data_IF_705392176394
#
_entry.id   IF_705392176394
#
_cell.length_a   1.000
_cell.length_b   1.000
_cell.length_c   1.000
_cell.angle_alpha   90.00
_cell.angle_beta   90.00
_cell.angle_gamma   90.00
#
_symmetry.space_group_name_H-M   'P 1'
#
loop_
_entity.id
_entity.type
_entity.pdbx_description
1 polymer ?
#
# COMPACT_ATOMS: atom_id res chain seq x y z
N UNK A 1 -8.59 34.14 -16.47
CA UNK A 1 -7.88 33.84 -15.54
C UNK A 1 -8.90 33.40 -14.42
N UNK A 2 -9.25 32.27 -14.51
CA UNK A 2 -9.89 31.34 -13.65
C UNK A 2 -9.19 31.11 -12.15
N UNK A 3 -9.64 32.13 -11.08
CA UNK A 3 -9.16 31.73 -9.68
C UNK A 3 -8.88 30.20 -9.13
N UNK A 4 -7.95 29.49 -9.16
CA UNK A 4 -7.59 28.76 -8.80
C UNK A 4 -8.57 27.99 -7.48
N UNK A 5 -9.38 27.52 -7.83
CA UNK A 5 -10.23 27.78 -6.01
C UNK A 5 -9.35 26.75 -5.51
N UNK A 6 -9.40 26.97 -3.91
CA UNK A 6 -8.82 26.13 -2.84
C UNK A 6 -8.89 24.64 -2.67
N UNK A 7 -7.76 24.03 -2.68
CA UNK A 7 -8.30 22.21 -2.85
C UNK A 7 -9.38 22.21 -1.21
N UNK A 8 -10.06 21.04 -1.85
CA UNK A 8 -11.06 21.00 -0.81
C UNK A 8 -10.46 19.62 0.03
N UNK A 9 -10.37 19.27 1.50
CA UNK A 9 -9.86 18.78 2.34
C UNK A 9 -10.84 17.39 2.06
N UNK A 10 -10.39 16.26 1.60
CA UNK A 10 -10.77 15.13 1.88
C UNK A 10 -11.40 14.73 0.33
N UNK A 11 -11.73 15.87 -0.64
CA UNK A 11 -11.80 16.09 -1.82
C UNK A 11 -10.65 15.88 -2.84
N UNK A 12 -9.71 16.61 -2.52
CA UNK A 12 -8.42 16.85 -3.69
C UNK A 12 -7.39 15.99 -2.62
N UNK A 13 -6.55 15.35 -3.61
CA UNK A 13 -5.01 15.24 -3.19
C UNK A 13 -4.21 16.37 -3.02
N UNK A 14 -3.75 16.35 -1.57
CA UNK A 14 -2.83 17.60 -1.74
C UNK A 14 -1.53 17.13 -1.22
N UNK A 15 -0.62 17.62 -1.83
CA UNK A 15 0.98 17.02 -2.12
C UNK A 15 1.96 17.10 -1.04
N UNK A 16 1.57 18.30 -0.24
CA UNK A 16 1.87 18.62 1.23
C UNK A 16 1.19 17.70 2.34
N UNK A 17 0.17 17.58 2.34
CA UNK A 17 -0.37 16.51 3.00
C UNK A 17 0.06 14.84 2.73
N UNK A 18 0.25 14.47 1.91
CA UNK A 18 1.02 13.38 1.28
C UNK A 18 2.37 13.25 1.71
N UNK A 19 3.19 14.85 1.82
CA UNK A 19 4.41 14.58 2.13
C UNK A 19 4.49 14.29 3.73
N UNK A 20 3.41 15.03 4.32
CA UNK A 20 3.53 14.84 6.20
C UNK A 20 3.26 13.52 6.25
N UNK A 21 2.63 12.40 5.94
CA UNK A 21 2.59 11.31 5.86
C UNK A 21 3.63 10.62 6.67
N UNK A 22 5.06 10.86 5.99
CA UNK A 22 6.74 10.29 6.12
C UNK A 22 6.80 10.70 7.61
N UNK A 23 6.70 11.47 8.11
CA UNK A 23 6.38 11.89 9.44
C UNK A 23 5.94 10.88 10.19
N UNK A 24 4.80 10.35 10.20
CA UNK A 24 4.16 9.52 10.37
C UNK A 24 4.48 7.70 10.34
N UNK A 25 4.83 7.97 9.34
CA UNK A 25 5.60 6.43 8.69
C UNK A 25 6.89 6.03 9.67
N UNK A 26 7.51 6.96 9.64
CA UNK A 26 9.00 7.11 10.38
C UNK A 26 8.80 6.75 12.16
N UNK A 27 7.93 7.89 12.45
CA UNK A 27 8.03 7.38 13.74
C UNK A 27 7.43 5.95 14.50
N UNK A 28 6.81 5.33 13.28
CA UNK A 28 6.05 3.98 13.55
C UNK A 28 7.11 3.03 13.10
N UNK A 29 8.23 3.42 12.27
CA UNK A 29 9.62 2.65 12.61
C UNK A 29 10.49 2.54 13.03
N UNK A 30 10.36 4.06 13.68
CA UNK A 30 11.69 4.22 14.87
C UNK A 30 11.28 3.11 16.59
N UNK A 31 9.85 2.71 15.91
CA UNK A 31 9.08 2.29 17.32
C UNK A 31 9.43 1.14 16.89
N UNK A 32 9.36 0.15 16.15
CA UNK A 32 9.57 -1.25 15.88
C UNK A 32 11.16 -1.35 15.96
N UNK A 33 11.75 -0.30 15.09
CA UNK A 33 13.42 -0.60 15.84
C UNK A 33 14.09 -0.76 16.69
N UNK A 34 12.98 -0.12 18.07
CA UNK A 34 13.33 -0.01 19.19
C UNK A 34 12.34 -1.32 19.73
N UNK A 35 11.49 -1.92 19.21
CA UNK A 35 10.86 -3.47 19.87
C UNK A 35 11.62 -4.24 19.55
N UNK A 36 12.33 -4.52 18.65
CA UNK A 36 12.71 -5.56 17.65
C UNK A 36 14.17 -5.67 17.96
N UNK A 37 15.22 -4.45 18.86
CA UNK A 37 16.28 -4.68 18.68
C UNK A 37 16.77 -5.77 19.67
N UNK A 38 17.77 -6.27 19.60
CA UNK A 38 18.37 -7.04 20.62
C UNK A 38 19.16 -6.59 21.50
N UNK A 39 18.85 -6.88 22.69
CA UNK A 39 19.75 -6.40 23.72
C UNK A 39 21.01 -6.81 23.91
N UNK A 40 21.90 -5.82 22.85
CA UNK A 40 23.33 -6.13 23.27
C UNK A 40 23.63 -6.77 21.59
N UNK A 41 23.07 -6.63 20.44
CA UNK A 41 24.00 -6.52 19.21
C UNK A 41 24.46 -5.24 18.57
N UNK A 42 25.43 -5.41 18.08
CA UNK A 42 26.39 -4.17 17.32
C UNK A 42 26.34 -4.49 15.63
N UNK A 43 25.80 -3.92 15.16
CA UNK A 43 25.76 -3.76 13.82
C UNK A 43 27.06 -3.72 13.07
N UNK A 44 27.56 -4.42 12.62
CA UNK A 44 29.07 -4.35 11.95
C UNK A 44 28.74 -4.58 10.07
N UNK A 45 29.37 -3.56 9.66
CA UNK A 45 29.22 -3.31 7.74
C UNK A 45 30.88 -3.46 7.29
N UNK A 46 31.06 -4.98 6.70
CA UNK A 46 32.42 -5.30 6.30
C UNK A 46 31.74 -4.59 4.81
N UNK A 47 33.13 -2.86 4.67
CA UNK A 47 33.05 -2.72 3.07
C UNK A 47 34.08 -3.64 2.49
N UNK A 48 33.76 -4.54 1.45
CA UNK A 48 34.18 -5.43 0.32
C UNK A 48 33.49 -5.44 -0.33
N UNK A 49 34.10 -5.49 -2.16
CA UNK A 49 33.10 -5.99 -3.24
C UNK A 49 32.33 -7.17 -2.92
N UNK A 50 30.84 -6.85 -3.24
CA UNK A 50 30.15 -8.05 -3.06
C UNK A 50 29.46 -8.15 -1.36
N UNK A 51 28.99 -7.01 -1.41
CA UNK A 51 28.52 -6.66 -0.07
C UNK A 51 27.21 -7.34 0.63
N UNK A 52 26.96 -8.31 1.06
CA UNK A 52 25.87 -8.97 1.76
C UNK A 52 26.20 -8.43 3.31
N UNK A 53 25.47 -7.91 3.49
CA UNK A 53 25.16 -7.39 4.96
C UNK A 53 24.67 -8.05 6.20
N UNK A 54 25.56 -8.91 7.23
CA UNK A 54 24.86 -9.95 7.63
C UNK A 54 25.45 -8.99 9.63
N UNK A 55 24.03 -9.46 10.39
CA UNK A 55 24.49 -9.07 11.88
C UNK A 55 25.40 -10.23 12.76
N UNK A 56 25.65 -9.83 13.57
CA UNK A 56 26.50 -10.93 14.71
C UNK A 56 25.90 -11.25 15.75
N UNK A 57 25.19 -11.99 16.07
CA UNK A 57 24.49 -12.09 17.95
C UNK A 57 25.21 -13.68 18.43
N UNK A 58 25.13 -13.62 19.53
CA UNK A 58 25.31 -15.23 20.43
C UNK A 58 24.83 -15.76 19.50
N UNK A 59 24.99 -17.21 19.55
CA UNK A 59 24.13 -18.73 19.41
C UNK A 59 23.33 -18.56 20.14
N UNK A 60 22.39 -19.39 19.96
CA UNK A 60 20.95 -19.69 20.46
C UNK A 60 21.02 -21.31 19.73
N UNK A 61 20.17 -21.65 21.02
CA UNK A 61 19.93 -23.50 20.76
C UNK A 61 18.72 -23.37 19.59
N UNK A 62 19.31 -24.16 18.39
CA UNK A 62 18.64 -24.17 16.98
C UNK A 62 18.84 -23.35 15.87
N UNK A 63 19.92 -22.54 16.19
CA UNK A 63 21.02 -22.31 15.04
C UNK A 63 21.42 -23.01 14.50
N UNK A 64 21.63 -23.13 12.97
CA UNK A 64 22.13 -23.92 12.01
C UNK A 64 24.19 -23.66 12.14
N UNK A 65 24.80 -24.87 12.60
CA UNK A 65 25.96 -24.21 12.61
C UNK A 65 26.93 -23.92 11.58
N UNK A 66 26.21 -24.02 10.16
CA UNK A 66 26.95 -23.11 8.89
C UNK A 66 27.09 -21.79 8.63
N UNK A 67 25.74 -21.55 9.71
CA UNK A 67 26.19 -19.59 10.21
C UNK A 67 26.65 -19.22 10.83
N UNK A 68 27.86 -20.29 11.49
CA UNK A 68 28.44 -19.73 12.63
C UNK A 68 29.83 -18.71 12.21
N UNK A 69 29.85 -17.81 12.61
CA UNK A 69 30.99 -16.68 12.35
C UNK A 69 32.23 -17.03 13.32
N UNK A 70 32.81 -17.57 13.04
CA UNK A 70 34.34 -18.65 13.17
C UNK A 70 35.30 -17.39 13.37
N UNK A 71 35.24 -16.57 12.87
CA UNK A 71 36.42 -15.38 13.22
C UNK A 71 35.56 -14.18 14.71
N UNK A 72 34.55 -14.08 14.72
CA UNK A 72 34.00 -13.34 15.94
C UNK A 72 34.08 -14.62 16.50
N UNK A 73 33.43 -15.95 16.33
CA UNK A 73 33.87 -16.82 17.79
C UNK A 73 35.19 -16.87 18.57
N UNK A 74 36.27 -16.66 17.63
CA UNK A 74 37.42 -16.98 17.83
C UNK A 74 38.19 -15.83 18.65
N UNK A 75 37.55 -14.96 18.64
CA UNK A 75 38.08 -13.31 19.39
C UNK A 75 37.08 -13.54 21.03
N UNK A 76 35.97 -13.70 20.27
CA UNK A 76 35.57 -13.92 21.84
C UNK A 76 35.56 -14.53 22.95
N UNK A 77 35.51 -16.07 22.30
CA UNK A 77 35.64 -17.58 23.06
C UNK A 77 34.58 -17.49 23.07
N UNK A 78 32.96 -16.91 22.66
CA UNK A 78 31.79 -17.67 22.76
C UNK A 78 31.18 -17.74 21.41
N UNK A 79 30.36 -18.92 21.26
CA UNK A 79 29.68 -18.99 19.96
C UNK A 79 28.95 -17.83 19.46
N UNK A 80 29.26 -17.45 17.95
CA UNK A 80 28.47 -16.56 17.51
C UNK A 80 27.53 -16.34 16.09
N UNK A 81 26.66 -16.37 15.54
CA UNK A 81 26.23 -17.09 14.42
C UNK A 81 26.12 -15.15 13.30
N UNK A 82 26.50 -15.56 11.98
CA UNK A 82 26.13 -14.68 10.96
C UNK A 82 24.86 -14.81 10.72
N UNK A 83 23.95 -13.46 10.46
CA UNK A 83 22.52 -13.59 9.81
C UNK A 83 22.48 -12.57 9.04
N UNK A 84 22.45 -13.54 7.84
CA UNK A 84 22.78 -12.76 6.90
C UNK A 84 20.99 -11.91 6.24
N UNK A 85 21.21 -10.67 5.99
CA UNK A 85 19.93 -9.70 5.65
C UNK A 85 20.31 -9.95 3.90
N UNK A 86 19.49 -11.22 3.18
CA UNK A 86 18.78 -11.06 1.60
C UNK A 86 18.97 -9.43 1.25
N UNK A 87 19.79 -8.59 0.56
CA UNK A 87 19.64 -7.47 -0.08
C UNK A 87 19.05 -7.85 -0.77
N UNK A 88 17.93 -8.32 -1.24
CA UNK A 88 16.82 -8.22 -2.23
C UNK A 88 16.65 -6.47 -2.03
N UNK A 89 17.27 -5.95 -3.52
CA UNK A 89 16.17 -4.76 -3.85
C UNK A 89 14.91 -4.58 -3.63
N UNK A 90 14.46 -4.09 -2.70
CA UNK A 90 12.88 -4.01 -2.41
C UNK A 90 12.14 -3.09 -2.90
N UNK A 91 11.63 -3.48 -4.29
CA UNK A 91 11.35 -2.57 -5.29
C UNK A 91 9.53 -2.93 -5.26
N UNK A 92 8.94 -1.85 -4.79
CA UNK A 92 7.24 -2.13 -4.44
C UNK A 92 6.63 -0.92 -5.73
N UNK A 93 5.77 -1.77 -6.20
CA UNK A 93 5.06 -0.63 -6.81
C UNK A 93 3.71 -0.85 -6.27
N UNK A 94 3.13 0.98 -5.87
CA UNK A 94 2.25 1.17 -5.41
C UNK A 94 1.11 1.52 -6.60
N UNK A 95 -0.05 0.98 -6.74
CA UNK A 95 -0.80 0.91 -7.65
C UNK A 95 -1.98 1.54 -6.76
N UNK A 96 -2.90 3.08 -7.29
CA UNK A 96 -3.63 3.72 -6.41
C UNK A 96 -5.25 3.88 -7.77
N UNK A 97 -6.28 3.31 -7.30
CA UNK A 97 -7.36 3.42 -8.62
C UNK A 97 -8.23 4.43 -8.22
N UNK A 98 -8.12 5.67 -9.09
CA UNK A 98 -8.77 6.80 -9.04
C UNK A 98 -10.08 7.08 -10.05
N UNK A 99 -10.49 5.55 -10.39
CA UNK A 99 -11.83 5.41 -11.33
C UNK A 99 -13.30 6.21 -10.57
N UNK A 100 -13.97 6.44 -11.36
CA UNK A 100 -15.87 6.54 -10.89
C UNK A 100 -16.00 6.42 -9.72
N UNK A 101 -15.62 4.50 -9.02
CA UNK A 101 -16.03 4.25 -8.27
C UNK A 101 -15.12 4.77 -6.83
N UNK A 102 -13.92 5.26 -7.34
CA UNK A 102 -13.19 5.60 -6.05
C UNK A 102 -13.32 7.11 -5.69
N UNK A 103 -14.37 7.88 -6.17
CA UNK A 103 -14.50 9.78 -6.33
C UNK A 103 -15.92 9.79 -5.82
N UNK A 104 -15.83 9.04 -4.55
CA UNK A 104 -17.07 9.16 -3.49
C UNK A 104 -16.31 8.76 -1.84
N UNK A 105 -17.11 9.74 -1.13
CA UNK A 105 -16.60 9.23 0.18
C UNK A 105 -18.19 9.94 1.28
N UNK A 106 -18.56 9.38 2.19
CA UNK A 106 -19.36 10.08 2.69
C UNK A 106 -19.47 10.40 4.55
N UNK A 107 -17.55 10.54 4.95
CA UNK A 107 -17.19 10.84 6.20
C UNK A 107 -16.30 12.00 5.73
N UNK A 108 -15.04 11.66 5.91
CA UNK A 108 -13.62 12.46 6.07
C UNK A 108 -13.28 12.75 4.72
N UNK A 109 -13.29 11.67 3.79
CA UNK A 109 -12.34 11.57 2.52
C UNK A 109 -12.90 10.65 1.33
N UNK A 110 -12.49 10.77 0.22
CA UNK A 110 -12.94 10.23 -0.90
C UNK A 110 -12.20 8.77 -1.14
N UNK A 111 -13.05 7.89 -1.45
CA UNK A 111 -11.99 6.45 -1.38
C UNK A 111 -10.59 6.37 -2.15
N UNK A 112 -10.40 7.43 -3.17
CA UNK A 112 -9.28 7.53 -3.73
C UNK A 112 -8.65 8.13 -2.98
N UNK A 113 -8.88 9.36 -2.02
CA UNK A 113 -7.79 9.92 -1.07
C UNK A 113 -7.06 9.36 0.22
N UNK A 114 -8.01 8.21 0.67
CA UNK A 114 -7.70 7.35 1.44
C UNK A 114 -7.05 6.71 0.93
N UNK A 115 -6.99 5.54 -0.60
CA UNK A 115 -6.17 4.98 -0.93
C UNK A 115 -5.01 5.57 -1.88
N UNK A 116 -4.74 6.82 -1.71
CA UNK A 116 -3.77 7.28 -2.05
C UNK A 116 -2.81 7.63 -0.66
N UNK A 117 -3.16 8.18 0.46
CA UNK A 117 -3.17 8.36 1.78
C UNK A 117 -2.28 6.83 2.16
N UNK A 118 -3.17 5.89 2.07
CA UNK A 118 -2.66 4.41 2.68
C UNK A 118 -1.60 3.98 1.80
N UNK A 119 -1.45 3.96 0.17
CA UNK A 119 -0.58 3.66 -0.60
C UNK A 119 0.78 4.54 -0.43
N UNK A 120 1.03 6.05 -0.34
CA UNK A 120 1.85 6.96 0.14
C UNK A 120 2.39 6.71 1.43
N UNK A 121 2.38 6.35 2.31
CA UNK A 121 2.10 5.85 3.70
C UNK A 121 3.05 4.52 4.03
N UNK A 122 2.36 3.95 3.19
CA UNK A 122 3.20 2.70 3.29
C UNK A 122 4.37 2.75 1.99
N UNK A 123 4.57 3.38 1.43
CA UNK A 123 5.93 3.62 0.13
C UNK A 123 6.66 4.44 0.87
N UNK A 124 6.51 5.68 1.57
CA UNK A 124 7.17 6.20 2.90
C UNK A 124 8.28 5.60 3.49
N UNK A 125 7.42 4.08 4.04
CA UNK A 125 8.36 2.60 4.65
C UNK A 125 9.38 2.20 4.08
N UNK A 126 8.69 1.65 2.84
CA UNK A 126 9.63 1.44 1.87
C UNK A 126 11.30 2.15 1.32
N UNK A 127 11.04 3.57 1.35
CA UNK A 127 11.90 4.35 0.92
C UNK A 127 12.51 4.65 2.14
N UNK A 128 12.06 4.58 3.50
CA UNK A 128 12.90 4.78 4.43
C UNK A 128 13.90 3.87 4.98
N UNK A 129 13.47 1.83 4.47
CA UNK A 129 14.15 1.44 4.76
C UNK A 129 14.87 0.57 3.46
N UNK A 130 14.87 2.24 2.69
CA UNK A 130 16.37 1.78 1.45
C UNK A 130 15.45 1.11 0.12
N UNK A 131 14.16 0.94 0.14
CA UNK A 131 13.97 0.50 -1.12
C UNK A 131 13.53 1.12 -2.12
N UNK A 132 13.47 0.76 -3.16
CA UNK A 132 12.80 1.67 -4.14
C UNK A 132 11.43 1.59 -4.57
N UNK A 133 10.72 2.17 -4.74
CA UNK A 133 8.72 2.59 -5.27
C UNK A 133 8.81 3.20 -6.07
N UNK A 134 7.78 2.70 -7.05
CA UNK A 134 7.30 2.82 -8.10
C UNK A 134 5.69 3.51 -7.26
N UNK A 135 5.52 4.79 -8.44
CA UNK A 135 3.91 4.34 -8.64
C UNK A 135 3.32 4.97 -9.39
N UNK A 136 1.37 3.87 -9.70
CA UNK A 136 0.80 4.76 -10.65
C UNK A 136 -0.73 4.92 -10.16
N UNK A 137 -0.79 5.23 -11.23
CA UNK A 137 -2.56 5.56 -10.70
C UNK A 137 -3.17 4.85 -11.89
N UNK A 138 -4.97 4.50 -11.71
CA UNK A 138 -5.33 3.96 -12.48
C UNK A 138 -6.85 5.18 -12.78
N UNK A 139 -7.09 5.37 -14.08
CA UNK A 139 -8.27 6.37 -14.34
C UNK A 139 -8.82 5.70 -15.69
N UNK A 140 -10.02 6.42 -15.88
CA UNK A 140 -10.69 6.29 -16.89
C UNK A 140 -9.80 5.89 -18.29
N UNK A 141 -8.96 6.65 -18.57
CA UNK A 141 -7.79 6.22 -19.83
C UNK A 141 -6.60 5.31 -19.50
N UNK A 142 -7.23 4.39 -18.60
CA UNK A 142 -6.08 3.07 -18.08
C UNK A 142 -4.98 3.40 -17.28
N UNK A 143 -4.07 2.71 -17.07
CA UNK A 143 -3.01 2.71 -16.47
C UNK A 143 -1.68 3.57 -16.53
N UNK A 144 -1.37 4.58 -15.63
CA UNK A 144 -0.06 5.50 -15.87
C UNK A 144 0.82 4.96 -14.37
N UNK A 145 2.29 4.35 -15.00
CA UNK A 145 3.21 4.84 -14.12
C UNK A 145 3.81 5.97 -14.05
N UNK A 146 4.20 6.02 -12.58
CA UNK A 146 5.26 7.89 -12.73
C UNK A 146 6.52 7.77 -12.68
N UNK A 147 7.17 6.42 -12.59
CA UNK A 147 8.47 6.22 -12.78
C UNK A 147 8.52 5.66 -11.29
N UNK A 148 9.93 5.85 -10.96
CA UNK A 148 10.83 5.20 -9.33
C UNK A 148 11.50 6.04 -8.37
N UNK A 149 10.99 6.02 -7.66
CA UNK A 149 11.79 6.75 -6.52
C UNK A 149 12.83 5.60 -5.73
N UNK A 150 13.98 6.36 -5.50
CA UNK A 150 14.89 5.70 -4.45
C UNK A 150 15.23 6.79 -3.67
N UNK A 151 15.50 6.79 -2.01
CA UNK A 151 15.50 7.70 -1.43
C UNK A 151 14.24 8.69 -1.31
N UNK A 152 14.53 9.58 -0.39
CA UNK A 152 13.17 10.49 -0.04
C UNK A 152 13.40 11.89 -0.95
N UNK A 153 14.30 11.91 -1.43
CA UNK A 153 14.62 13.27 -2.49
C UNK A 153 14.00 13.00 -3.84
N UNK A 154 13.88 11.50 -4.34
CA UNK A 154 13.53 11.10 -5.69
C UNK A 154 11.59 11.21 -5.56
N UNK A 155 10.78 11.18 -4.61
CA UNK A 155 9.65 10.49 -4.08
C UNK A 155 8.37 11.92 -4.91
N UNK A 156 8.70 13.46 -4.25
CA UNK A 156 8.21 14.11 -4.22
C UNK A 156 7.73 14.83 -5.70
N UNK A 157 8.64 14.68 -6.95
CA UNK A 157 7.82 14.58 -8.15
C UNK A 157 6.59 13.26 -8.78
N UNK A 158 6.98 12.56 -7.63
CA UNK A 158 5.58 11.05 -8.04
C UNK A 158 4.62 11.38 -7.03
N UNK A 159 4.56 12.44 -6.38
CA UNK A 159 3.30 12.88 -5.45
C UNK A 159 3.30 13.52 -6.29
N UNK A 160 3.40 14.99 -6.99
CA UNK A 160 3.01 15.55 -7.90
C UNK A 160 1.80 15.12 -8.80
N UNK A 161 2.87 14.03 -9.92
CA UNK A 161 2.27 13.16 -10.87
C UNK A 161 1.23 12.36 -10.39
N UNK A 162 0.68 12.17 -9.06
CA UNK A 162 -0.51 11.04 -8.33
C UNK A 162 -1.36 11.99 -8.27
N UNK A 163 -0.58 13.52 -7.88
CA UNK A 163 -1.85 14.41 -7.61
C UNK A 163 -2.91 15.11 -9.08
N UNK A 164 -1.85 15.08 -9.79
CA UNK A 164 -2.39 15.76 -11.18
C UNK A 164 -3.45 14.31 -11.68
N UNK A 165 -2.73 13.22 -11.88
CA UNK A 165 -3.69 11.88 -12.29
C UNK A 165 -5.08 12.16 -11.67
N UNK A 166 -4.83 12.79 -9.95
CA UNK A 166 -6.31 12.46 -9.35
C UNK A 166 -7.14 13.36 -9.81
N UNK A 167 -6.49 14.82 -9.73
CA UNK A 167 -7.16 16.37 -10.52
C UNK A 167 -7.76 15.78 -12.09
N UNK A 168 -7.17 14.92 -13.07
CA UNK A 168 -7.91 14.92 -14.12
C UNK A 168 -8.84 14.11 -13.40
N UNK A 169 -8.73 13.15 -13.18
CA UNK A 169 -10.32 11.85 -12.51
C UNK A 169 -11.25 12.81 -12.01
N UNK A 170 -11.01 13.53 -11.31
CA UNK A 170 -12.36 14.58 -10.77
C UNK A 170 -12.77 15.50 -11.69
N UNK A 171 -12.10 16.08 -12.59
CA UNK A 171 -12.50 16.94 -13.75
C UNK A 171 -12.77 15.73 -15.01
N UNK A 172 -12.73 14.70 -15.25
CA UNK A 172 -13.69 13.79 -16.26
C UNK A 172 -15.18 13.39 -16.15
N UNK A 173 -15.76 13.62 -16.67
CA UNK A 173 -17.17 13.30 -16.92
C UNK A 173 -18.03 11.77 -16.22
N UNK A 174 -18.14 12.03 -15.37
CA UNK A 174 -18.44 10.66 -15.37
C UNK A 174 -19.41 9.60 -16.09
N UNK A 175 -19.79 10.10 -17.45
CA UNK A 175 -20.34 9.65 -18.82
C UNK A 175 -19.42 8.64 -19.56
N UNK A 176 -18.17 9.15 -19.08
CA UNK A 176 -16.99 8.30 -19.71
C UNK A 176 -17.03 6.52 -18.97
N UNK A 177 -17.19 6.22 -20.40
CA UNK A 177 -16.66 4.53 -20.42
C UNK A 177 -15.51 4.12 -20.05
N UNK A 178 -15.54 3.50 -18.80
CA UNK A 178 -14.27 3.20 -17.85
C UNK A 178 -14.33 1.70 -18.70
N UNK A 179 -12.68 1.41 -19.00
CA UNK A 179 -12.53 0.03 -18.64
C UNK A 179 -12.37 -0.69 -17.41
N UNK A 180 -12.67 -2.28 -17.18
CA UNK A 180 -12.26 -2.96 -16.09
C UNK A 180 -11.43 -3.07 -15.27
N UNK A 181 -11.15 -2.61 -13.85
CA UNK A 181 -10.32 -2.56 -13.20
C UNK A 181 -8.96 -4.25 -13.91
N UNK A 182 -9.33 -4.72 -14.13
CA UNK A 182 -8.57 -6.24 -14.68
C UNK A 182 -7.71 -5.49 -15.75
N UNK A 183 -7.76 -4.83 -16.98
CA UNK A 183 -7.26 -4.05 -18.05
C UNK A 183 -6.11 -3.42 -17.72
N UNK A 184 -6.22 -2.55 -16.97
CA UNK A 184 -5.46 -1.88 -16.17
C UNK A 184 -4.14 -2.40 -15.12
N UNK A 185 -5.19 -3.35 -15.00
CA UNK A 185 -4.07 -4.44 -13.74
C UNK A 185 -3.17 -5.03 -14.62
N UNK A 186 -3.66 -5.71 -15.68
CA UNK A 186 -2.36 -6.45 -16.84
C UNK A 186 -1.56 -5.17 -17.11
N UNK A 187 -2.01 -4.34 -17.55
CA UNK A 187 -0.78 -3.47 -18.15
C UNK A 187 0.20 -3.35 -16.51
N UNK A 188 -0.21 -2.96 -15.52
CA UNK A 188 0.67 -2.98 -14.25
C UNK A 188 1.44 -4.05 -13.87
N UNK A 189 1.29 -5.75 -14.41
CA UNK A 189 1.58 -6.65 -14.41
C UNK A 189 3.29 -6.35 -15.45
N UNK A 190 2.86 -5.91 -16.39
CA UNK A 190 3.78 -5.56 -17.37
C UNK A 190 4.94 -4.83 -17.16
N UNK A 191 4.68 -4.22 -15.76
CA UNK A 191 5.76 -2.93 -15.14
C UNK A 191 6.99 -4.12 -14.67
N UNK A 192 8.18 -4.58 -15.02
CA UNK A 192 8.99 -4.98 -15.25
C UNK A 192 9.62 -4.51 -13.46
N UNK A 193 11.04 -5.04 -13.03
CA UNK A 193 12.09 -5.01 -11.71
C UNK A 193 10.50 -4.50 -10.45
N UNK A 194 9.68 -4.87 -10.36
CA UNK A 194 9.09 -5.19 -9.32
C UNK A 194 9.03 -6.65 -8.52
N UNK A 195 9.35 -6.48 -6.92
CA UNK A 195 9.87 -7.72 -6.32
C UNK A 195 7.84 -8.07 -5.52
N UNK A 196 7.11 -6.74 -5.04
CA UNK A 196 5.99 -6.89 -4.84
C UNK A 196 5.00 -5.45 -5.39
N UNK A 197 3.79 -5.53 -5.57
CA UNK A 197 2.32 -5.31 -6.36
C UNK A 197 1.85 -4.73 -5.12
N UNK A 198 1.04 -3.81 -4.77
CA UNK A 198 0.60 -2.98 -3.97
C UNK A 198 -0.84 -2.11 -4.22
N UNK A 199 -2.07 -3.03 -4.27
CA UNK A 199 -3.01 -2.37 -5.51
C UNK A 199 -4.11 -1.69 -4.17
N UNK A 200 -4.56 -0.25 -4.16
CA UNK A 200 -5.47 0.76 -3.48
C UNK A 200 -6.53 0.95 -4.15
N UNK A 201 -7.74 -0.09 -4.37
CA UNK A 201 -9.03 -0.05 -5.22
C UNK A 201 -10.09 -0.51 -4.10
N UNK A 202 -11.24 -0.07 -4.28
CA UNK A 202 -12.30 -0.39 -3.53
C UNK A 202 -12.93 -2.16 -4.44
N UNK A 203 -12.51 -2.29 -5.42
CA UNK A 203 -13.26 -3.46 -6.53
C UNK A 203 -14.80 -3.16 -6.76
N UNK A 204 -15.08 -2.40 -6.71
CA UNK A 204 -16.46 -2.64 -7.47
C UNK A 204 -16.84 -3.09 -8.87
N UNK A 205 -15.73 -2.70 -9.86
CA UNK A 205 -15.95 -3.09 -11.09
C UNK A 205 -14.48 -3.81 -11.75
N UNK A 206 -14.36 -5.03 -11.18
CA UNK A 206 -12.85 -5.30 -11.15
C UNK A 206 -12.75 -6.23 -12.47
N UNK A 207 -13.96 -6.83 -13.04
CA UNK A 207 -14.06 -7.51 -14.36
C UNK A 207 -13.74 -8.49 -14.49
N UNK A 208 -14.37 -9.77 -15.17
CA UNK A 208 -14.37 -11.04 -15.44
C UNK A 208 -12.63 -11.08 -15.30
N UNK A 209 -11.58 -11.02 -15.81
CA UNK A 209 -10.23 -11.38 -16.07
C UNK A 209 -9.79 -10.96 -14.46
N UNK A 210 -9.72 -10.50 -13.90
CA UNK A 210 -9.18 -9.89 -12.64
C UNK A 210 -8.72 -11.02 -12.04
N UNK A 211 -9.33 -11.72 -11.29
CA UNK A 211 -9.34 -13.04 -10.75
C UNK A 211 -7.89 -13.94 -11.26
N UNK A 212 -7.48 -14.09 -12.67
CA UNK A 212 -6.65 -14.59 -13.72
C UNK A 212 -5.67 -13.94 -13.23
N UNK A 213 -5.52 -12.70 -13.21
CA UNK A 213 -4.38 -11.65 -13.92
C UNK A 213 -4.13 -11.52 -12.24
N UNK A 214 -4.96 -11.45 -11.05
CA UNK A 214 -4.47 -11.16 -9.77
C UNK A 214 -3.48 -13.07 -9.12
N UNK A 215 -3.83 -13.47 -9.66
CA UNK A 215 -3.56 -15.10 -9.66
C UNK A 215 -1.95 -14.85 -10.01
N UNK A 216 -2.36 -14.93 -11.45
CA UNK A 216 -1.03 -14.50 -12.16
C UNK A 216 -0.12 -13.55 -11.29
N UNK A 217 -0.12 -12.45 -11.22
CA UNK A 217 0.89 -11.36 -10.23
C UNK A 217 0.99 -12.07 -8.91
N UNK A 218 0.34 -12.51 -8.19
CA UNK A 218 0.37 -13.45 -6.83
C UNK A 218 0.93 -14.43 -6.87
N UNK A 219 1.64 -15.39 -7.62
CA UNK A 219 2.53 -15.91 -7.98
C UNK A 219 3.43 -15.93 -8.36
N UNK A 220 3.99 -15.09 -8.69
CA UNK A 220 5.10 -14.06 -9.61
C UNK A 220 6.00 -12.86 -8.36
N UNK A 221 5.18 -12.43 -8.03
CA UNK A 221 5.30 -11.32 -6.90
C UNK A 221 4.53 -11.24 -5.57
N UNK A 222 4.70 -10.59 -4.85
CA UNK A 222 4.15 -10.35 -3.30
C UNK A 222 2.85 -9.40 -3.73
N UNK A 223 2.15 -9.67 -3.85
CA UNK A 223 0.12 -8.76 -4.29
C UNK A 223 -0.47 -8.81 -2.90
N UNK A 224 -0.30 -7.45 -2.41
CA UNK A 224 -1.59 -6.72 -1.66
C UNK A 224 -1.85 -5.99 -2.25
N UNK A 225 -3.50 -5.89 -1.59
CA UNK A 225 -4.51 -5.21 -2.13
C UNK A 225 -4.96 -4.64 -0.43
N UNK A 226 -4.69 -3.41 -0.77
CA UNK A 226 -5.60 -2.11 0.44
C UNK A 226 -7.22 -1.84 -0.29
N UNK A 227 -8.20 -2.84 0.34
CA UNK A 227 -9.40 -2.55 0.34
C UNK A 227 -9.70 -1.49 0.41
N UNK A 228 -10.38 -0.91 0.15
CA UNK A 228 -10.69 0.71 0.57
C UNK A 228 -12.10 0.99 0.62
N UNK A 229 -12.81 1.15 1.64
CA UNK A 229 -14.55 1.07 1.38
C UNK A 229 -14.36 2.52 2.30
N UNK A 230 -15.92 3.00 1.82
CA UNK A 230 -16.46 4.09 2.58
C UNK A 230 -17.04 3.34 4.06
N UNK A 231 -17.03 4.57 5.40
CA UNK A 231 -17.74 4.49 6.30
C UNK A 231 -19.24 3.72 6.38
N UNK A 232 -19.90 4.43 5.60
CA UNK A 232 -21.20 3.80 4.82
C UNK A 232 -21.77 2.43 4.40
N UNK A 233 -20.65 2.13 3.40
CA UNK A 233 -20.13 0.32 3.53
C UNK A 233 -19.98 -0.21 4.80
N UNK A 234 -19.14 -0.09 5.51
CA UNK A 234 -18.74 -0.60 6.28
C UNK A 234 -19.60 -0.88 7.98
N UNK A 235 -20.15 0.34 7.86
CA UNK A 235 -21.51 0.58 9.03
C UNK A 235 -22.33 1.77 8.85
N UNK A 236 -23.41 0.90 7.64
CA UNK A 236 -24.38 2.39 7.64
C UNK A 236 -25.14 2.58 8.69
N UNK A 237 -25.42 3.83 8.65
CA UNK A 237 -26.66 4.49 9.63
C UNK A 237 -28.19 3.71 9.02
N UNK A 238 -29.19 3.00 10.02
CA UNK A 238 -30.05 2.78 9.91
C UNK A 238 -31.18 4.23 9.34
N UNK A 239 -31.85 4.01 8.14
CA UNK A 239 -32.50 4.78 6.93
C UNK A 239 -32.99 4.48 5.64
N UNK A 240 -33.29 5.82 5.32
CA UNK A 240 -34.01 5.77 4.07
C UNK A 240 -33.26 6.79 2.90
N UNK A 241 -32.46 6.18 2.57
CA UNK A 241 -31.43 7.01 1.47
C UNK A 241 -31.94 6.88 0.00
N UNK A 242 -32.66 8.15 -0.76
CA UNK A 242 -32.31 8.19 -1.92
C UNK A 242 -31.13 8.04 -2.81
N UNK A 243 -30.98 7.35 -3.47
CA UNK A 243 -29.86 6.79 -4.32
C UNK A 243 -29.77 7.03 -5.88
N UNK A 244 -29.42 6.98 -6.90
CA UNK A 244 -29.22 7.38 -8.26
C UNK A 244 -28.34 7.02 -9.07
N UNK A 245 -28.56 6.18 -9.49
CA UNK A 245 -26.95 5.03 -10.49
C UNK A 245 -27.14 5.81 -11.93
N UNK A 246 -26.50 5.76 -12.89
CA UNK A 246 -26.84 5.21 -13.92
C UNK A 246 -28.00 5.10 -14.82
N UNK A 247 -28.75 4.28 -13.90
CA UNK A 247 -29.92 3.42 -15.27
C UNK A 247 -31.45 3.08 -13.97
N UNK A 248 -31.24 3.59 -12.81
CA UNK A 248 -32.33 3.33 -11.80
C UNK A 248 -31.91 4.57 -10.76
N UNK A 249 -33.21 5.16 -10.16
CA UNK A 249 -33.31 6.05 -9.05
C UNK A 249 -34.25 5.65 -8.27
N UNK A 250 -34.28 5.38 -6.79
CA UNK A 250 -34.87 4.89 -6.18
C UNK A 250 -34.39 5.05 -4.29
N UNK A 251 -35.02 4.88 -3.57
CA UNK A 251 -34.78 4.59 -2.14
C UNK A 251 -34.61 3.04 -1.72
N UNK A 252 -33.17 3.10 -1.07
CA UNK A 252 -32.27 2.13 -0.61
C UNK A 252 -32.86 2.32 1.28
N UNK A 253 -33.45 1.39 1.56
CA UNK A 253 -34.51 1.37 3.30
C UNK A 253 -33.24 0.37 3.65
N UNK A 254 -32.12 0.76 4.76
CA UNK A 254 -30.96 0.22 5.66
C UNK A 254 -31.98 0.03 7.00
N UNK A 255 -32.02 -1.73 7.20
CA UNK A 255 -32.62 -1.33 8.62
C UNK A 255 -31.55 -1.40 9.49
N UNK A 256 -32.53 -1.55 10.81
CA UNK A 256 -31.68 -1.64 12.22
C UNK A 256 -30.86 -2.42 12.64
N UNK A 257 -29.60 -2.75 13.15
CA UNK A 257 -28.75 -3.60 13.22
C UNK A 257 -28.53 -4.35 12.51
N UNK A 258 -28.65 -4.50 10.89
CA UNK A 258 -28.44 -4.98 9.68
C UNK A 258 -26.59 -5.33 10.23
N UNK A 259 -25.82 -6.66 10.21
CA UNK A 259 -24.75 -6.99 10.55
C UNK A 259 -24.05 -6.73 8.92
N UNK A 260 -23.48 -6.12 9.14
CA UNK A 260 -22.10 -5.99 8.18
C UNK A 260 -21.66 -7.84 8.18
N UNK A 261 -22.03 -8.33 7.25
CA UNK A 261 -20.98 -9.15 6.64
C UNK A 261 -19.89 -9.03 6.32
N UNK A 262 -18.78 -10.52 6.69
CA UNK A 262 -17.96 -10.15 6.15
C UNK A 262 -17.07 -9.76 5.04
N UNK A 263 -16.57 -8.69 4.64
CA UNK A 263 -16.49 -8.53 2.91
C UNK A 263 -16.35 -9.48 1.98
N UNK A 264 -16.75 -10.05 1.26
CA UNK A 264 -16.76 -11.22 0.20
C UNK A 264 -15.32 -11.19 -0.37
N UNK A 265 -15.15 -9.72 -1.04
CA UNK A 265 -13.64 -9.15 -1.48
C UNK A 265 -12.69 -9.30 -0.92
N UNK A 266 -12.83 -9.51 0.61
CA UNK A 266 -11.67 -9.68 1.20
C UNK A 266 -11.08 -11.18 1.34
N UNK A 267 -12.25 -12.20 1.37
CA UNK A 267 -12.26 -13.77 1.26
C UNK A 267 -11.87 -14.13 -0.29
N UNK A 268 -12.15 -13.34 -1.23
CA UNK A 268 -12.27 -13.66 -2.74
C UNK A 268 -10.59 -13.73 -2.65
N UNK A 269 -9.58 -11.99 -2.36
CA UNK A 269 -8.52 -12.08 -2.48
C UNK A 269 -7.64 -12.49 -2.19
N UNK A 270 -7.97 -13.48 -0.40
CA UNK A 270 -6.95 -14.24 0.29
C UNK A 270 -7.33 -15.05 -0.33
N UNK A 271 -8.16 -16.02 -0.96
CA UNK A 271 -7.99 -17.39 -1.84
C UNK A 271 -7.65 -16.94 -3.38
N UNK A 272 -7.25 -16.13 -3.97
CA UNK A 272 -6.15 -15.43 -5.22
C UNK A 272 -4.43 -15.55 -4.75
N UNK A 273 -4.26 -15.82 -3.19
CA UNK A 273 -2.62 -15.49 -2.75
C UNK A 273 -2.34 -14.16 -2.66
N UNK A 274 -3.67 -13.29 -2.66
CA UNK A 274 -3.39 -11.75 -1.88
C UNK A 274 -3.11 -11.78 -0.60
N UNK A 275 -2.20 -10.55 -0.04
CA UNK A 275 -2.51 -10.10 0.84
C UNK A 275 -3.52 -9.10 1.30
N UNK A 276 -4.01 -8.84 2.63
CA UNK A 276 -5.76 -8.10 1.82
C UNK A 276 -5.40 -6.41 3.65
N UNK A 277 -5.49 -5.59 3.34
CA UNK A 277 -5.94 -4.69 4.39
C UNK A 277 -7.01 -3.97 3.99
N UNK A 278 -8.21 -3.96 4.96
CA UNK A 278 -9.46 -3.21 4.56
C UNK A 278 -9.32 -2.02 5.28
N UNK A 279 -9.29 -0.42 4.63
CA UNK A 279 -9.00 0.96 4.74
C UNK A 279 -10.68 1.69 5.23
N UNK A 280 -11.04 1.71 5.91
CA UNK A 280 -12.34 2.89 6.17
C UNK A 280 -11.75 3.86 5.76
N UNK A 281 -12.19 4.83 4.50
CA UNK A 281 -11.83 6.13 4.44
C UNK A 281 -11.88 6.93 5.11
N UNK A 282 -13.32 6.72 6.11
CA UNK A 282 -13.59 7.68 7.09
C UNK A 282 -12.22 7.52 8.03
N UNK A 283 -11.44 6.96 8.52
CA UNK A 283 -10.28 7.59 9.50
C UNK A 283 -9.35 8.31 9.32
N UNK A 284 -8.43 8.79 9.74
CA UNK A 284 -7.40 10.06 9.47
C UNK A 284 -6.54 8.89 9.37
N UNK A 285 -5.72 9.60 8.43
CA UNK A 285 -4.27 9.20 8.06
C UNK A 285 -3.58 8.15 9.22
N UNK A 286 -3.29 9.33 9.80
CA UNK A 286 -2.31 8.45 11.11
C UNK A 286 -2.85 6.89 11.43
N UNK A 287 -4.11 6.85 11.88
CA UNK A 287 -4.53 5.84 11.85
C UNK A 287 -4.93 4.83 11.16
N UNK A 288 -4.96 5.07 9.57
CA UNK A 288 -4.34 4.59 8.65
C UNK A 288 -3.36 3.99 8.29
N UNK A 289 -1.86 5.04 8.52
CA UNK A 289 -0.78 4.48 8.90
C UNK A 289 -0.23 3.41 9.91
N UNK A 290 -1.24 3.75 11.20
CA UNK A 290 -1.03 2.20 12.29
C UNK A 290 -1.28 1.44 11.90
N UNK A 291 -2.44 0.59 10.83
CA UNK A 291 -3.20 -0.32 10.43
C UNK A 291 -2.37 -0.82 9.26
N UNK A 292 -1.67 -0.18 8.53
CA UNK A 292 -0.77 -0.60 7.96
C UNK A 292 0.54 -1.34 8.22
N UNK A 293 1.43 -0.93 9.52
CA UNK A 293 2.15 -1.52 10.38
C UNK A 293 1.58 -2.83 10.13
N UNK A 294 0.00 -3.68 10.13
CA UNK A 294 0.08 -5.50 10.39
C UNK A 294 0.39 -5.40 9.20
N UNK A 295 -0.11 -5.17 7.88
CA UNK A 295 0.35 -5.66 6.79
C UNK A 295 1.66 -5.81 6.54
N UNK A 296 2.41 -4.96 6.59
CA UNK A 296 4.11 -4.96 6.19
C UNK A 296 4.54 -5.90 7.74
N UNK A 297 4.02 -6.08 8.51
CA UNK A 297 4.60 -7.15 9.61
C UNK A 297 4.93 -8.74 8.50
N UNK A 298 3.66 -8.56 8.45
CA UNK A 298 3.53 -10.06 7.35
C UNK A 298 4.19 -10.19 6.25
N UNK A 299 4.70 -8.65 5.54
CA UNK A 299 5.94 -8.52 4.35
C UNK A 299 6.91 -9.17 4.29
N UNK A 300 7.56 -9.03 5.72
CA UNK A 300 8.82 -8.56 6.61
C UNK A 300 9.42 -9.45 7.25
N UNK A 301 8.61 -10.94 7.69
CA UNK A 301 8.92 -11.37 8.65
C UNK A 301 9.10 -13.17 8.11
N UNK A 302 8.97 -12.79 6.85
CA UNK A 302 9.50 -14.22 5.91
C UNK A 302 10.14 -14.40 4.77
#
# INVERSE_FOLDING_TARGET
MSAAEAPVLGVDLDVDSLMRLRLLSTRSSARRAAATAPLGGVARRRRGRGAETYDVRPWSDGDDMRSLDRNVTARTGAPHVRTFHDERERSVLFVVDFRTPMLFGTRRAFRSVAAAEAAVASAWRVIDSQGRVGLAAIGSAGARCFGWAVGARSFPPLLVALAEAHRSALAESAETAEPPLAAALEEMESVGGTSALTLASALDSPGEAFDVIATRIARRRDLSVLLVADRFELAPSPGLYPFRTRVEDGLLRIAHGARTAPDERLARLRRLGARTLEIDAGLDAETIARLLERLDMERFDG
#
